data_IF_549287049376
#
_entry.id   IF_549287049376
#
_cell.length_a   1.000
_cell.length_b   1.000
_cell.length_c   1.000
_cell.angle_alpha   90.00
_cell.angle_beta   90.00
_cell.angle_gamma   90.00
#
_symmetry.space_group_name_H-M   'P 1'
#
loop_
_entity.id
_entity.type
_entity.pdbx_description
1 polymer ?
#
# COMPACT_ATOMS: atom_id res chain seq x y z
N UNK A 1 -24.42 0.59 2.53
CA UNK A 1 -23.13 0.39 3.53
C UNK A 1 -21.90 1.59 3.42
N UNK A 2 -22.64 2.82 3.50
CA UNK A 2 -21.59 4.42 3.64
C UNK A 2 -20.70 4.25 4.49
N UNK A 3 -19.79 3.79 4.60
CA UNK A 3 -18.48 4.18 4.90
C UNK A 3 -17.91 5.19 4.19
N UNK A 4 -18.08 6.69 5.64
CA UNK A 4 -17.66 7.32 5.15
C UNK A 4 -15.73 7.39 5.44
N UNK A 5 -15.35 7.33 4.26
CA UNK A 5 -13.71 7.36 4.47
C UNK A 5 -13.41 8.41 5.06
N UNK A 6 -12.84 8.50 6.45
CA UNK A 6 -12.10 9.56 7.11
C UNK A 6 -11.06 10.42 5.77
N UNK A 7 -10.93 11.56 6.27
CA UNK A 7 -10.13 12.77 5.16
C UNK A 7 -8.33 12.12 5.28
N UNK A 8 -8.44 11.02 6.77
CA UNK A 8 -7.27 10.71 6.65
C UNK A 8 -6.59 9.65 5.62
N UNK A 9 -8.13 8.86 5.72
CA UNK A 9 -7.67 7.46 4.45
C UNK A 9 -7.67 7.59 3.56
N UNK A 10 -8.42 8.83 2.83
CA UNK A 10 -7.82 9.15 1.71
C UNK A 10 -7.15 10.35 1.22
N UNK A 11 -6.07 10.67 2.58
CA UNK A 11 -5.31 10.98 1.71
C UNK A 11 -3.88 10.12 2.28
N UNK A 12 -4.22 9.00 2.98
CA UNK A 12 -3.42 8.10 2.78
C UNK A 12 -3.31 7.28 1.63
N UNK A 13 -4.78 7.48 0.92
CA UNK A 13 -4.31 6.21 -0.42
C UNK A 13 -3.98 7.34 -1.25
N UNK A 14 -4.31 8.74 -1.78
CA UNK A 14 -3.29 9.47 -2.24
C UNK A 14 -2.28 9.39 -2.36
N UNK A 15 -1.58 9.66 -1.10
CA UNK A 15 -0.02 9.61 -0.65
C UNK A 15 0.49 8.10 -1.43
N UNK A 16 -0.23 6.80 -1.01
CA UNK A 16 0.47 5.45 -1.11
C UNK A 16 0.29 5.43 -2.87
N UNK A 17 -0.92 6.10 -3.47
CA UNK A 17 -1.13 6.30 -4.99
C UNK A 17 0.36 6.61 -5.65
N UNK A 18 0.43 8.25 -5.52
CA UNK A 18 1.45 9.00 -5.79
C UNK A 18 2.33 8.68 -5.82
N UNK A 19 3.25 8.14 -3.97
CA UNK A 19 4.29 7.83 -4.35
C UNK A 19 4.59 6.61 -5.04
N UNK A 20 3.73 5.39 -5.42
CA UNK A 20 4.20 4.33 -5.38
C UNK A 20 3.48 4.39 -6.83
N UNK A 21 2.84 4.89 -7.53
CA UNK A 21 2.48 4.99 -8.91
C UNK A 21 3.87 5.94 -10.10
N UNK A 22 3.87 6.95 -9.49
CA UNK A 22 4.85 7.90 -10.13
C UNK A 22 6.41 7.50 -10.53
N UNK A 23 6.55 6.58 -9.45
CA UNK A 23 7.81 6.51 -9.57
C UNK A 23 8.15 5.26 -10.46
N UNK A 24 6.89 4.26 -10.43
CA UNK A 24 6.99 3.11 -11.17
C UNK A 24 6.96 3.45 -12.61
N UNK A 25 6.06 4.50 -12.78
CA UNK A 25 5.90 5.16 -14.20
C UNK A 25 7.30 5.97 -15.03
N UNK A 26 8.14 6.40 -14.16
CA UNK A 26 9.53 7.12 -14.28
C UNK A 26 10.47 5.78 -14.68
N UNK A 27 9.91 4.87 -13.77
CA UNK A 27 11.71 3.88 -14.37
C UNK A 27 11.32 3.23 -15.34
N UNK A 28 9.92 2.75 -16.12
CA UNK A 28 9.65 2.16 -17.07
C UNK A 28 9.41 3.52 -18.99
N UNK A 29 10.49 4.82 -18.05
CA UNK A 29 10.08 5.57 -18.96
C UNK A 29 8.84 6.42 -19.50
N UNK A 30 7.70 5.81 -18.88
CA UNK A 30 6.84 6.39 -18.89
C UNK A 30 6.30 7.81 -18.46
N UNK A 31 7.05 8.21 -17.52
CA UNK A 31 7.22 9.50 -16.72
C UNK A 31 7.42 10.56 -17.28
N UNK A 32 8.05 12.19 -16.58
CA UNK A 32 8.13 12.65 -16.50
C UNK A 32 9.85 12.76 -17.65
N UNK A 33 10.47 11.65 -17.64
CA UNK A 33 11.81 11.73 -18.26
C UNK A 33 13.04 11.56 -17.37
N UNK A 34 12.73 11.39 -16.04
CA UNK A 34 13.67 11.38 -14.69
C UNK A 34 14.37 10.16 -14.67
N UNK A 35 15.66 9.98 -14.90
CA UNK A 35 16.55 8.96 -14.60
C UNK A 35 16.23 8.82 -12.97
N UNK A 36 15.32 7.78 -13.00
CA UNK A 36 14.97 7.43 -11.34
C UNK A 36 15.84 5.69 -11.91
N UNK A 37 16.44 5.60 -10.51
CA UNK A 37 16.71 4.14 -10.86
C UNK A 37 15.96 3.13 -9.77
N UNK A 38 15.63 2.27 -10.32
CA UNK A 38 14.81 0.76 -9.78
C UNK A 38 15.00 0.98 -8.38
N UNK A 39 16.43 0.93 -7.29
CA UNK A 39 16.18 1.24 -6.29
C UNK A 39 15.56 2.67 -5.62
N UNK A 40 15.73 3.77 -6.24
CA UNK A 40 14.96 4.57 -5.42
C UNK A 40 13.84 4.61 -5.59
N UNK A 41 13.01 3.71 -6.75
CA UNK A 41 11.73 3.85 -6.96
C UNK A 41 10.98 2.92 -5.47
N UNK A 42 11.87 1.68 -5.63
CA UNK A 42 11.66 1.21 -4.48
C UNK A 42 11.92 1.38 -3.37
N UNK A 43 12.43 2.43 -2.51
CA UNK A 43 12.71 3.24 -1.24
C UNK A 43 11.30 4.33 -1.82
N UNK A 44 11.22 4.35 -2.45
CA UNK A 44 9.81 5.90 -2.62
C UNK A 44 8.44 4.95 -2.17
N UNK A 45 8.82 3.98 -3.02
CA UNK A 45 7.51 2.60 -2.74
C UNK A 45 7.17 2.58 -1.35
N UNK A 46 8.29 1.96 -0.15
CA UNK A 46 8.49 1.62 0.59
C UNK A 46 7.98 2.30 1.56
N UNK A 47 8.25 3.73 0.90
CA UNK A 47 8.17 5.08 2.14
C UNK A 47 6.52 5.38 1.98
N UNK A 48 6.35 5.38 1.06
CA UNK A 48 4.80 5.99 0.38
C UNK A 48 3.51 4.43 0.93
N UNK A 49 4.52 3.52 0.47
CA UNK A 49 3.81 2.35 1.70
C UNK A 49 3.63 2.57 3.45
N UNK A 50 4.64 2.37 3.84
CA UNK A 50 4.20 2.40 5.26
C UNK A 50 3.52 3.83 5.55
N UNK A 51 3.48 4.83 4.58
CA UNK A 51 3.00 6.65 5.20
C UNK A 51 1.32 6.32 5.13
N UNK A 52 1.15 5.93 3.99
CA UNK A 52 -0.15 5.49 3.32
C UNK A 52 -0.94 4.78 3.95
N UNK A 53 -0.76 3.37 4.42
CA UNK A 53 -0.63 1.99 5.50
C UNK A 53 -1.04 2.86 6.56
N UNK A 54 -0.12 3.64 7.23
CA UNK A 54 -0.53 3.80 8.48
C UNK A 54 -1.18 4.69 8.37
N UNK A 55 -1.73 5.71 7.82
CA UNK A 55 -2.79 6.72 7.62
C UNK A 55 -4.16 6.33 7.31
N UNK A 56 -4.03 5.24 6.62
CA UNK A 56 -5.23 4.32 6.41
C UNK A 56 -6.06 3.14 7.56
N UNK A 57 -4.72 2.96 8.08
CA UNK A 57 -5.65 2.41 9.71
C UNK A 57 -4.54 2.67 10.37
N UNK A 58 -6.10 3.29 10.99
CA UNK A 58 -5.90 4.74 11.99
C UNK A 58 -5.54 3.65 13.75
N UNK A 59 -6.38 2.26 13.45
CA UNK A 59 -6.25 1.45 14.66
C UNK A 59 -6.32 -0.06 14.24
N UNK A 60 -5.02 -1.22 14.62
CA UNK A 60 -3.96 -0.82 14.78
C UNK A 60 -2.85 0.01 13.63
N UNK A 61 -1.86 0.84 13.93
CA UNK A 61 -1.25 1.57 13.01
C UNK A 61 -0.09 0.30 12.59
N UNK A 62 0.50 -0.55 13.79
CA UNK A 62 1.36 -1.35 13.03
C UNK A 62 0.58 -2.42 11.75
N UNK A 63 -0.60 -3.27 11.92
CA UNK A 63 -0.73 -3.38 10.84
C UNK A 63 -0.81 -2.41 9.61
N UNK A 64 -1.25 -1.28 9.31
CA UNK A 64 -1.20 -0.47 8.20
C UNK A 64 0.50 -0.48 7.85
N UNK A 65 1.21 -0.28 8.77
CA UNK A 65 2.39 -0.03 8.52
C UNK A 65 3.01 -1.81 7.68
N UNK A 66 2.65 -2.94 8.59
CA UNK A 66 3.11 -3.87 7.40
C UNK A 66 2.46 -3.93 6.33
N UNK A 67 0.76 -3.87 6.28
CA UNK A 67 0.74 -3.90 5.18
C UNK A 67 1.01 -2.85 4.07
N UNK A 68 1.23 -2.02 4.14
CA UNK A 68 1.92 -0.90 3.41
C UNK A 68 2.82 -1.47 2.99
N UNK A 69 4.14 -1.40 3.95
CA UNK A 69 5.34 -1.89 3.55
C UNK A 69 5.24 -2.78 2.43
N UNK A 70 4.30 -4.16 2.61
CA UNK A 70 4.11 -4.80 1.83
C UNK A 70 3.41 -4.74 0.25
N UNK A 71 2.46 -3.88 0.51
CA UNK A 71 2.24 -3.23 -0.83
C UNK A 71 2.60 -2.28 -1.27
N UNK A 72 3.64 -1.99 -1.35
CA UNK A 72 4.78 -0.82 -1.74
C UNK A 72 5.42 -1.21 -2.75
N UNK A 73 6.35 -2.07 -2.86
CA UNK A 73 7.21 -2.82 -2.94
C UNK A 73 6.55 -4.00 -4.01
N UNK A 74 5.69 -4.59 -3.65
CA UNK A 74 4.72 -5.48 -4.73
C UNK A 74 4.21 -4.77 -5.70
N UNK A 75 3.78 -3.70 -5.53
CA UNK A 75 3.08 -2.67 -5.81
C UNK A 75 4.09 -2.09 -7.52
N UNK A 76 4.73 -2.19 -7.12
CA UNK A 76 6.04 -1.20 -7.93
C UNK A 76 6.79 -2.30 -8.58
N UNK A 77 6.78 -3.50 -8.46
CA UNK A 77 7.40 -4.75 -8.99
C UNK A 77 6.00 -5.19 -10.31
N UNK A 78 5.26 -5.17 -9.72
CA UNK A 78 4.30 -5.48 -10.73
C UNK A 78 4.10 -4.96 -11.55
N UNK A 79 3.81 -3.14 -11.78
CA UNK A 79 3.90 -2.50 -12.68
C UNK A 79 5.18 -2.53 -13.51
N UNK A 80 6.59 -2.79 -12.99
CA UNK A 80 7.67 -2.84 -13.38
C UNK A 80 7.97 -4.08 -14.71
N UNK A 81 7.57 -5.46 -13.89
CA UNK A 81 7.45 -6.87 -14.52
C UNK A 81 6.32 -6.40 -15.62
N UNK A 82 5.42 -5.91 -15.59
CA UNK A 82 4.26 -5.86 -16.56
C UNK A 82 4.42 -4.86 -17.62
N UNK A 83 5.33 -4.32 -17.49
CA UNK A 83 5.57 -2.87 -18.71
C UNK A 83 6.59 -3.79 -19.08
N UNK A 84 7.99 -4.25 -18.42
CA UNK A 84 9.47 -4.72 -19.16
C UNK A 84 8.93 -5.26 -20.35
N UNK A 85 7.79 -6.14 -20.55
CA UNK A 85 7.33 -6.84 -22.16
C UNK A 85 6.44 -5.54 -23.39
N UNK A 86 5.80 -4.31 -22.64
CA UNK A 86 5.29 -3.90 -23.98
C UNK A 86 5.94 -2.60 -23.99
N UNK A 87 5.97 -2.26 -25.37
CA UNK A 87 6.17 -1.13 -26.04
C UNK A 87 5.33 0.45 -25.97
N UNK A 88 4.05 -0.01 -25.63
CA UNK A 88 3.30 0.85 -25.13
C UNK A 88 1.84 0.48 -24.15
N UNK A 89 1.92 1.04 -23.03
CA UNK A 89 0.88 0.44 -21.77
C UNK A 89 0.00 1.99 -21.83
N UNK A 90 -1.13 1.49 -21.22
CA UNK A 90 -2.34 2.74 -20.83
C UNK A 90 -2.71 2.81 -19.74
N UNK A 91 -2.35 4.43 -19.44
CA UNK A 91 -2.90 4.60 -17.98
C UNK A 91 -3.31 3.39 -16.93
N UNK A 92 -4.71 3.50 -17.68
CA UNK A 92 -5.51 2.47 -16.61
C UNK A 92 -5.26 1.30 -16.39
N UNK A 93 -4.50 0.32 -17.85
CA UNK A 93 -3.76 -1.21 -17.58
C UNK A 93 -3.00 -0.59 -16.16
N UNK A 94 -2.45 0.28 -15.78
CA UNK A 94 -1.12 -0.05 -14.51
C UNK A 94 -1.76 0.45 -13.53
N UNK A 95 -3.05 1.51 -13.50
CA UNK A 95 -3.83 1.28 -12.25
C UNK A 95 -4.49 0.32 -11.63
N UNK A 96 -4.95 -0.53 -12.98
CA UNK A 96 -5.62 -2.27 -12.73
C UNK A 96 -4.37 -3.03 -12.00
N UNK A 97 -3.53 -2.92 -12.36
CA UNK A 97 -2.51 -3.79 -12.46
C UNK A 97 -1.39 -3.31 -10.53
N UNK A 98 -1.23 -2.30 -10.40
CA UNK A 98 -1.17 -1.70 -8.98
C UNK A 98 -2.33 -1.95 -8.28
N UNK A 99 -3.24 -1.62 -8.54
CA UNK A 99 -4.83 -2.76 -7.76
C UNK A 99 -4.86 -3.54 -7.28
N UNK A 100 -4.25 -4.49 -8.57
CA UNK A 100 -4.66 -5.73 -7.95
C UNK A 100 -2.94 -6.24 -7.16
N UNK A 101 -2.20 -5.59 -7.59
CA UNK A 101 -1.15 -6.15 -6.76
C UNK A 101 -0.81 -5.51 -5.53
N UNK A 102 -1.62 -4.29 -5.05
CA UNK A 102 -1.89 -3.97 -3.42
C UNK A 102 -2.78 -5.12 -2.94
N UNK A 103 -3.59 -6.07 -3.73
CA UNK A 103 -4.20 -6.98 -2.83
C UNK A 103 -3.12 -7.83 -1.54
N UNK A 104 -2.49 -8.35 -2.03
CA UNK A 104 -1.63 -8.79 -0.85
C UNK A 104 -1.59 -8.16 0.11
N UNK A 105 -0.54 -6.90 0.02
CA UNK A 105 -0.86 -5.87 1.27
C UNK A 105 -1.70 -5.49 2.12
N UNK A 106 -2.82 -5.57 1.32
CA UNK A 106 -3.99 -5.14 2.31
C UNK A 106 -4.91 -6.65 3.01
N UNK A 107 -4.79 -7.61 2.21
CA UNK A 107 -4.90 -9.23 3.09
C UNK A 107 -3.85 -8.95 4.27
N UNK A 108 -2.66 -9.17 4.20
CA UNK A 108 -1.83 -9.06 5.57
C UNK A 108 -2.55 -8.30 6.36
N UNK A 109 -2.56 -6.97 5.98
CA UNK A 109 -3.01 -5.68 6.96
C UNK A 109 -4.24 -6.22 7.87
N UNK A 110 -5.11 -6.06 6.51
CA UNK A 110 -6.86 -6.88 7.48
C UNK A 110 -6.39 -8.05 8.30
N UNK A 111 -5.65 -9.23 8.05
CA UNK A 111 -5.57 -10.38 8.60
C UNK A 111 -4.28 -9.78 10.63
N UNK A 112 -3.65 -9.04 9.88
CA UNK A 112 -3.42 -8.76 11.23
C UNK A 112 -3.81 -7.44 12.31
N UNK A 113 -4.68 -6.90 11.49
CA UNK A 113 -4.89 -6.19 12.57
C UNK A 113 -6.78 -7.13 13.00
N UNK A 114 -7.17 -8.15 12.43
CA UNK A 114 -7.88 -9.49 13.18
C UNK A 114 -7.25 -10.02 14.81
N UNK A 115 -6.09 -10.16 14.19
CA UNK A 115 -5.21 -11.11 15.30
C UNK A 115 -4.92 -10.27 16.84
N UNK A 116 -4.92 -8.52 16.34
CA UNK A 116 -4.62 -7.69 17.59
C UNK A 116 -5.65 -7.49 18.20
N UNK A 117 -6.96 -7.25 17.44
CA UNK A 117 -8.39 -7.17 17.67
C UNK A 117 -8.57 -8.15 18.71
N UNK A 118 -8.51 -9.58 18.27
CA UNK A 118 -8.79 -10.71 19.25
C UNK A 118 -7.50 -10.61 20.55
N UNK A 119 -6.68 -10.42 20.16
CA UNK A 119 -5.77 -10.62 21.44
C UNK A 119 -6.04 -9.39 22.30
N UNK A 120 -6.57 -8.28 22.45
CA UNK A 120 -7.02 -6.87 22.98
C UNK A 120 -8.44 -7.76 23.62
N UNK A 121 -9.16 -8.49 23.32
CA UNK A 121 -10.71 -8.89 23.73
C UNK A 121 -10.08 -9.68 24.66
N UNK A 122 -8.72 -10.87 24.41
CA UNK A 122 -9.10 -11.72 25.09
C UNK A 122 -8.38 -11.69 26.39
N UNK A 123 -7.94 -10.39 26.53
CA UNK A 123 -6.99 -9.79 27.98
C UNK A 123 -8.35 -9.25 28.71
N UNK A 124 -9.03 -8.84 28.51
CA UNK A 124 -10.33 -8.29 29.23
C UNK A 124 -10.45 -8.97 29.98
N UNK A 125 -11.30 -10.72 29.72
CA UNK A 125 -12.13 -11.54 30.50
C UNK A 125 -11.52 -11.76 31.30
N UNK A 126 -9.97 -11.65 32.01
CA UNK A 126 -9.46 -11.89 33.05
C UNK A 126 -9.52 -11.01 33.84
N UNK A 127 -10.06 -9.60 34.00
CA UNK A 127 -10.15 -8.64 35.07
C UNK A 127 -11.40 -8.75 35.78
N UNK A 128 -12.35 -9.11 35.63
CA UNK A 128 -13.70 -9.40 36.13
C UNK A 128 -13.66 -10.53 37.06
N UNK A 129 -12.68 -10.95 37.79
CA UNK A 129 -12.64 -12.32 38.59
C UNK A 129 -11.35 -12.16 39.87
N UNK A 130 -12.21 -10.60 40.26
CA UNK A 130 -11.42 -10.73 41.54
C UNK A 130 -12.21 -9.24 42.73
#
# INVERSE_FOLDING_TARGET
MNQNFSILQRLGIMVFVFLCGIPALEVNGFGFGMNLSLTTAVICACVGGIIGGAMMCSRPVIAGIVGGLIAGPVGLLAVYFYTQHRASVWDLELVIVQGIACLPGVGVGVLLKKMLEDSNTGGRRNLDFD
#
